data_IF_679460889328
#
_entry.id   IF_679460889328
#
_cell.length_a   1.000
_cell.length_b   1.000
_cell.length_c   1.000
_cell.angle_alpha   90.00
_cell.angle_beta   90.00
_cell.angle_gamma   90.00
#
_symmetry.space_group_name_H-M   'P 1'
#
loop_
_entity.id
_entity.type
_entity.pdbx_description
1 polymer ?
#
# COMPACT_ATOMS: atom_id res chain seq x y z
N UNK A 1 -1.88 -29.22 -4.22
CA UNK A 1 -2.20 -28.09 -5.60
C UNK A 1 -2.27 -26.59 -5.08
N UNK A 2 -3.86 -26.65 -4.50
CA UNK A 2 -4.27 -25.01 -4.06
C UNK A 2 -3.40 -24.78 -2.82
N UNK A 3 -2.66 -25.15 -1.93
CA UNK A 3 -1.85 -24.69 -1.03
C UNK A 3 -0.69 -24.46 -1.18
N UNK A 4 -0.35 -24.74 -2.44
CA UNK A 4 1.34 -24.42 -3.01
C UNK A 4 0.82 -22.98 -3.87
N UNK A 5 0.02 -22.52 -4.70
CA UNK A 5 -0.37 -21.73 -5.28
C UNK A 5 -0.87 -20.20 -4.29
N UNK A 6 -1.39 -20.88 -3.11
CA UNK A 6 -1.91 -19.29 -1.89
C UNK A 6 -0.46 -18.87 -1.56
N UNK A 7 0.56 -19.64 -1.61
CA UNK A 7 1.91 -18.42 -1.21
C UNK A 7 2.08 -16.88 -2.46
N UNK A 8 2.44 -17.31 -3.81
CA UNK A 8 2.28 -16.73 -4.45
C UNK A 8 1.02 -15.42 -4.45
N UNK A 9 -0.12 -16.34 -4.16
CA UNK A 9 -1.53 -15.30 -4.41
C UNK A 9 -1.60 -14.10 -3.57
N UNK A 10 -0.50 -14.45 -1.88
CA UNK A 10 -0.64 -13.62 -0.87
C UNK A 10 -0.17 -12.20 -1.07
N UNK A 11 0.68 -12.16 -1.94
CA UNK A 11 1.87 -11.44 -2.46
C UNK A 11 1.19 -10.50 -3.16
N UNK A 12 0.35 -11.31 -4.39
CA UNK A 12 0.30 -10.58 -5.32
C UNK A 12 -1.26 -9.91 -4.96
N UNK A 13 -1.69 -10.22 -4.03
CA UNK A 13 -2.57 -9.11 -3.24
C UNK A 13 -2.28 -7.88 -2.65
N UNK A 14 -0.90 -8.07 -1.96
CA UNK A 14 -0.50 -7.14 -1.12
C UNK A 14 0.12 -6.05 -2.26
N UNK A 15 0.81 -6.51 -3.33
CA UNK A 15 1.39 -5.88 -4.18
C UNK A 15 0.44 -4.73 -5.18
N UNK A 16 -1.17 -5.55 -5.71
CA UNK A 16 -2.03 -4.92 -6.16
C UNK A 16 -2.94 -4.09 -5.04
N UNK A 17 -2.88 -4.14 -3.71
CA UNK A 17 -3.22 -2.99 -2.55
C UNK A 17 -2.34 -1.75 -2.69
N UNK A 18 -1.01 -1.92 -2.99
CA UNK A 18 0.13 -0.77 -2.74
C UNK A 18 -0.22 0.11 -4.21
N UNK A 19 -0.71 -0.74 -5.83
CA UNK A 19 -0.55 -0.48 -6.94
C UNK A 19 -2.17 0.75 -6.91
N UNK A 20 -3.11 -0.21 -6.14
CA UNK A 20 -4.26 0.65 -6.03
C UNK A 20 -4.52 1.74 -5.05
N UNK A 21 -3.16 2.01 -4.77
CA UNK A 21 -3.07 3.67 -3.80
C UNK A 21 -2.45 4.46 -4.62
N UNK A 22 -1.62 4.41 -5.35
CA UNK A 22 -0.75 4.91 -6.29
C UNK A 22 -2.11 5.28 -7.72
N UNK A 23 -2.80 4.18 -7.94
CA UNK A 23 -3.88 4.61 -8.83
C UNK A 23 -4.70 5.78 -8.40
N UNK A 24 -5.17 5.32 -6.71
CA UNK A 24 -5.99 6.34 -5.99
C UNK A 24 -5.77 8.16 -6.54
N UNK A 25 -4.24 8.50 -5.99
CA UNK A 25 -3.68 9.47 -6.44
C UNK A 25 -4.18 10.00 -7.90
N UNK A 26 -4.26 9.64 -8.87
CA UNK A 26 -4.73 9.69 -10.04
C UNK A 26 -6.39 10.10 -10.43
N UNK A 27 -7.28 9.05 -9.71
CA UNK A 27 -8.70 9.21 -9.88
C UNK A 27 -9.07 10.55 -8.90
N UNK A 28 -8.15 10.63 -7.80
CA UNK A 28 -8.48 11.75 -6.99
C UNK A 28 -8.54 13.23 -8.11
N UNK A 29 -7.51 13.01 -8.31
CA UNK A 29 -6.95 14.33 -9.24
C UNK A 29 -8.40 14.41 -10.64
N UNK A 30 -8.37 13.69 -11.36
CA UNK A 30 -9.20 13.80 -12.48
C UNK A 30 -10.48 13.69 -11.67
N UNK A 31 -11.28 13.19 -11.06
CA UNK A 31 -12.05 13.32 -10.60
C UNK A 31 -12.70 14.59 -8.93
N UNK A 32 -11.65 15.26 -8.93
CA UNK A 32 -11.29 16.19 -8.25
C UNK A 32 -11.92 15.74 -6.88
N UNK A 33 -11.86 14.22 -6.10
CA UNK A 33 -12.59 13.82 -5.32
C UNK A 33 -11.09 14.46 -4.14
N UNK A 34 -11.81 14.50 -2.70
CA UNK A 34 -10.61 15.17 -1.53
C UNK A 34 -9.99 13.97 -0.79
N UNK A 35 -8.85 13.77 -0.95
CA UNK A 35 -7.98 12.82 -1.19
C UNK A 35 -6.58 13.23 -0.23
N UNK A 36 -6.17 11.73 -0.20
CA UNK A 36 -4.35 12.24 0.30
C UNK A 36 -3.60 12.56 -0.93
N UNK A 37 -4.28 12.22 -2.04
CA UNK A 37 -3.32 12.19 -3.07
C UNK A 37 -3.25 13.34 -3.60
N UNK A 38 -4.79 14.20 -3.99
CA UNK A 38 -4.79 15.60 -4.21
C UNK A 38 -4.17 16.29 -3.33
N UNK A 39 -4.21 16.42 -1.71
CA UNK A 39 -3.66 16.94 -1.28
C UNK A 39 -2.20 17.12 -1.51
N UNK A 40 -1.65 16.11 -1.69
CA UNK A 40 -0.26 15.86 -2.53
C UNK A 40 0.76 16.65 -3.56
N UNK A 41 -0.64 16.35 -4.52
CA UNK A 41 -0.31 17.18 -5.42
C UNK A 41 -0.81 18.89 -5.17
N UNK A 42 -1.51 19.10 -4.35
CA UNK A 42 -1.75 20.74 -4.22
C UNK A 42 -0.23 21.13 -3.21
N UNK A 43 0.11 20.66 -2.46
CA UNK A 43 1.55 20.28 -2.00
C UNK A 43 2.81 20.53 -2.95
N UNK A 44 2.62 19.97 -3.78
CA UNK A 44 3.77 19.92 -5.15
C UNK A 44 3.57 20.56 -5.85
N UNK A 45 2.50 21.37 -6.09
CA UNK A 45 2.09 23.01 -6.77
C UNK A 45 2.32 24.23 -5.87
N UNK A 46 2.35 24.15 -4.71
CA UNK A 46 2.39 25.41 -3.61
C UNK A 46 3.99 25.15 -3.14
N UNK A 47 4.48 24.18 -3.87
CA UNK A 47 6.43 23.52 -3.21
C UNK A 47 6.04 23.81 -1.50
N UNK A 48 5.55 23.10 -1.46
CA UNK A 48 5.27 23.02 0.39
C UNK A 48 5.62 21.72 0.74
N UNK A 49 7.30 21.78 0.53
CA UNK A 49 7.72 20.37 1.28
C UNK A 49 7.67 20.30 2.08
N UNK A 50 6.86 20.59 3.34
CA UNK A 50 6.78 20.16 5.12
C UNK A 50 5.71 18.96 4.95
N UNK A 51 4.40 19.58 3.99
CA UNK A 51 3.61 19.36 3.73
C UNK A 51 3.17 18.04 2.84
N UNK A 52 4.21 18.10 1.51
CA UNK A 52 4.56 16.84 0.96
C UNK A 52 5.07 15.58 1.68
N UNK A 53 5.92 15.94 2.73
CA UNK A 53 6.60 15.08 3.13
C UNK A 53 5.92 14.26 4.55
N UNK A 54 5.02 15.14 4.94
CA UNK A 54 4.18 14.60 5.86
C UNK A 54 3.28 13.85 5.00
N UNK A 55 2.68 14.18 4.31
CA UNK A 55 1.46 13.18 3.43
C UNK A 55 2.66 11.45 2.82
N UNK A 56 3.64 11.35 2.55
CA UNK A 56 4.36 10.56 2.10
C UNK A 56 5.30 9.85 3.40
N UNK A 57 5.30 10.13 4.59
CA UNK A 57 5.50 9.39 5.90
C UNK A 57 4.25 8.87 6.13
N UNK A 58 3.26 9.15 6.13
CA UNK A 58 1.25 8.56 6.19
C UNK A 58 1.70 7.50 5.15
N UNK A 59 2.00 7.63 3.66
CA UNK A 59 1.91 6.48 2.86
C UNK A 59 2.56 5.20 2.81
N UNK A 60 3.66 6.01 3.42
CA UNK A 60 5.09 5.05 3.75
C UNK A 60 4.67 4.05 5.04
N UNK A 61 4.14 4.81 5.99
CA UNK A 61 3.23 3.60 7.03
C UNK A 61 2.30 2.93 6.64
N UNK A 62 1.03 3.22 5.74
CA UNK A 62 0.36 2.56 5.14
C UNK A 62 1.07 1.54 4.78
N UNK A 63 1.71 1.52 3.57
CA UNK A 63 2.61 0.51 2.77
C UNK A 63 3.23 -0.28 3.69
N UNK A 64 4.07 0.29 4.70
CA UNK A 64 4.65 -0.57 5.72
C UNK A 64 3.75 -1.70 6.89
N UNK A 65 2.31 -1.80 6.59
CA UNK A 65 1.01 -1.76 7.46
C UNK A 65 0.83 -3.11 6.26
N UNK A 66 0.62 -2.77 4.79
CA UNK A 66 0.12 -3.41 4.00
C UNK A 66 1.31 -4.68 4.09
N UNK A 67 2.47 -4.81 3.96
CA UNK A 67 3.58 -5.26 3.57
C UNK A 67 3.31 -6.15 4.90
N UNK A 68 3.49 -5.55 6.42
CA UNK A 68 3.21 -6.35 7.63
C UNK A 68 2.12 -7.43 7.91
N UNK A 69 0.58 -7.11 7.13
CA UNK A 69 -0.39 -7.58 6.96
C UNK A 69 -0.30 -8.85 6.12
N UNK A 70 0.57 -8.49 4.97
CA UNK A 70 0.92 -10.02 3.98
C UNK A 70 1.56 -10.93 4.82
N UNK A 71 2.65 -10.35 5.09
CA UNK A 71 3.70 -11.02 6.32
C UNK A 71 2.81 -12.13 7.19
N UNK A 72 2.07 -11.67 8.17
CA UNK A 72 1.64 -11.83 8.83
C UNK A 72 0.49 -13.16 7.84
N UNK A 73 -0.31 -13.14 7.18
CA UNK A 73 -0.86 -13.81 6.53
C UNK A 73 -0.42 -14.91 5.78
N UNK A 74 1.20 -14.45 5.32
CA UNK A 74 1.95 -15.61 5.50
C UNK A 74 2.21 -17.04 6.29
N UNK A 75 2.99 -16.01 7.35
CA UNK A 75 2.81 -17.02 8.68
C UNK A 75 1.94 -17.59 9.13
N UNK A 76 0.48 -17.55 8.49
CA UNK A 76 -0.83 -18.40 9.12
C UNK A 76 -1.38 -19.21 7.68
N UNK A 77 -1.18 -18.67 6.18
CA UNK A 77 -1.34 -19.66 5.58
C UNK A 77 0.01 -20.99 5.20
N UNK A 78 1.11 -20.29 5.47
CA UNK A 78 2.10 -21.78 5.57
C UNK A 78 2.58 -22.20 7.52
N UNK A 79 2.13 -23.28 7.40
CA UNK A 79 2.18 -24.04 8.75
C UNK A 79 3.80 -24.79 8.87
N UNK A 80 4.43 -24.75 7.92
CA UNK A 80 5.81 -25.30 7.72
C UNK A 80 6.69 -24.03 8.22
N UNK A 81 6.33 -23.10 8.64
CA UNK A 81 7.03 -21.86 9.37
C UNK A 81 7.06 -22.35 10.65
N UNK A 82 6.68 -23.95 11.23
CA UNK A 82 7.03 -24.48 12.21
C UNK A 82 8.51 -24.87 12.22
N UNK A 83 9.40 -24.24 13.05
CA UNK A 83 10.54 -24.42 12.87
C UNK A 83 10.56 -25.87 13.40
N UNK A 84 11.79 -26.93 12.95
CA UNK A 84 12.38 -27.85 14.29
C UNK A 84 13.17 -26.86 15.20
#
# INVERSE_FOLDING_TARGET
ALRSAMIPLVSLIGLFAISLIGGSVLTEEVFARPGLGKLMIGAMKQKDYTMLQSIMVVYAFIIVLINLVTDLLYGVVDPRVRYE
#
